data_IF_972520320036
#
_entry.id   IF_972520320036
#
_cell.length_a   1.000
_cell.length_b   1.000
_cell.length_c   1.000
_cell.angle_alpha   90.00
_cell.angle_beta   90.00
_cell.angle_gamma   90.00
#
_symmetry.space_group_name_H-M   'P 1'
#
loop_
_entity.id
_entity.type
_entity.pdbx_description
1 polymer ?
#
# COMPACT_ATOMS: atom_id res chain seq x y z
N UNK A 1 -35.24 -9.75 -86.81
CA UNK A 1 -35.13 -10.88 -85.80
C UNK A 1 -35.92 -10.05 -84.69
N UNK A 2 -37.20 -10.15 -84.97
CA UNK A 2 -37.86 -11.60 -84.15
C UNK A 2 -37.25 -11.56 -82.65
N UNK A 3 -38.36 -11.97 -81.60
CA UNK A 3 -39.94 -11.88 -81.25
C UNK A 3 -39.78 -11.28 -80.34
N UNK A 4 -40.59 -10.71 -79.66
CA UNK A 4 -41.61 -10.25 -78.93
C UNK A 4 -41.71 -10.32 -77.56
N UNK A 5 -42.68 -10.01 -76.48
CA UNK A 5 -42.25 -9.81 -75.03
C UNK A 5 -43.44 -10.42 -74.55
N UNK A 6 -43.16 -10.93 -72.93
CA UNK A 6 -44.78 -10.23 -72.23
C UNK A 6 -44.83 -10.19 -70.96
N UNK A 7 -45.55 -8.98 -71.23
CA UNK A 7 -45.85 -8.26 -69.32
C UNK A 7 -46.68 -9.55 -68.82
N UNK A 8 -46.98 -8.95 -67.26
CA UNK A 8 -47.16 -9.96 -66.02
C UNK A 8 -48.45 -10.46 -66.01
N UNK A 9 -48.26 -11.70 -65.05
CA UNK A 9 -49.36 -12.48 -64.66
C UNK A 9 -49.06 -12.78 -62.84
N UNK A 10 -50.09 -12.87 -61.86
CA UNK A 10 -49.71 -12.52 -60.61
C UNK A 10 -49.84 -13.74 -59.83
N UNK A 11 -49.48 -13.25 -58.53
CA UNK A 11 -49.86 -13.76 -57.14
C UNK A 11 -50.12 -15.02 -56.76
N UNK A 12 -49.21 -15.66 -56.17
CA UNK A 12 -50.11 -16.16 -54.70
C UNK A 12 -48.97 -16.86 -53.90
N UNK A 13 -48.76 -16.89 -52.51
CA UNK A 13 -48.61 -17.86 -51.38
C UNK A 13 -47.21 -17.17 -50.69
N UNK A 14 -47.76 -16.47 -49.67
CA UNK A 14 -47.11 -16.72 -48.14
C UNK A 14 -46.20 -17.96 -47.72
N UNK A 15 -44.78 -17.95 -47.71
CA UNK A 15 -43.84 -18.44 -46.99
C UNK A 15 -42.43 -18.25 -46.21
N UNK A 16 -41.79 -17.68 -45.46
CA UNK A 16 -40.30 -17.92 -45.65
C UNK A 16 -40.08 -16.32 -45.97
N UNK A 17 -39.66 -15.49 -44.83
CA UNK A 17 -39.09 -14.64 -44.69
C UNK A 17 -38.67 -14.22 -42.98
N UNK A 18 -38.19 -15.16 -42.04
CA UNK A 18 -38.10 -14.49 -40.92
C UNK A 18 -37.00 -15.38 -40.11
N UNK A 19 -36.16 -15.28 -40.88
CA UNK A 19 -34.93 -16.53 -40.47
C UNK A 19 -32.97 -15.13 -41.01
N UNK A 20 -33.37 -13.58 -41.03
CA UNK A 20 -32.59 -13.08 -41.23
C UNK A 20 -32.25 -12.01 -40.56
N UNK A 21 -32.46 -11.92 -39.09
CA UNK A 21 -31.91 -10.69 -38.25
C UNK A 21 -32.27 -11.29 -36.58
N UNK A 22 -31.39 -12.63 -36.55
CA UNK A 22 -30.85 -13.40 -35.18
C UNK A 22 -29.14 -13.44 -35.54
N UNK A 23 -28.66 -12.45 -35.36
CA UNK A 23 -26.64 -12.91 -35.59
C UNK A 23 -25.95 -11.67 -35.60
N UNK A 24 -26.21 -11.58 -33.69
CA UNK A 24 -25.14 -10.71 -32.78
C UNK A 24 -25.30 -10.41 -31.87
N UNK A 25 -25.87 -11.67 -31.17
CA UNK A 25 -26.12 -11.82 -29.72
C UNK A 25 -24.68 -12.66 -29.44
N UNK A 26 -23.41 -12.41 -28.83
CA UNK A 26 -22.54 -12.96 -28.28
C UNK A 26 -23.13 -13.77 -27.24
N UNK A 27 -23.28 -15.15 -27.05
CA UNK A 27 -23.43 -15.71 -25.59
C UNK A 27 -23.15 -15.46 -24.95
N UNK A 28 -23.67 -15.61 -23.41
CA UNK A 28 -23.34 -15.38 -22.01
C UNK A 28 -22.16 -16.38 -22.09
N UNK A 29 -20.64 -15.65 -21.73
CA UNK A 29 -19.32 -16.80 -21.58
C UNK A 29 -19.98 -17.79 -20.63
N UNK A 30 -20.47 -18.84 -21.12
CA UNK A 30 -20.65 -20.33 -20.75
C UNK A 30 -19.74 -20.34 -19.88
N UNK A 31 -19.96 -20.90 -18.45
CA UNK A 31 -18.67 -20.91 -16.97
C UNK A 31 -18.36 -22.27 -17.96
N UNK A 32 -16.64 -22.50 -18.14
CA UNK A 32 -16.34 -23.29 -18.83
C UNK A 32 -15.78 -24.50 -17.88
N UNK A 33 -16.90 -25.67 -17.70
CA UNK A 33 -16.58 -26.57 -16.54
C UNK A 33 -15.63 -27.33 -16.49
N UNK A 34 -14.83 -27.12 -15.75
CA UNK A 34 -13.49 -27.05 -15.47
C UNK A 34 -13.63 -28.91 -15.09
N UNK A 35 -12.74 -29.33 -15.52
CA UNK A 35 -12.61 -30.88 -15.06
C UNK A 35 -12.02 -30.43 -13.63
N UNK A 36 -11.58 -31.28 -12.74
CA UNK A 36 -11.25 -31.70 -11.23
C UNK A 36 -10.04 -31.54 -11.43
N UNK A 37 -9.17 -32.26 -12.79
CA UNK A 37 -7.68 -32.04 -12.99
C UNK A 37 -7.51 -30.83 -13.34
N UNK A 38 -8.15 -29.92 -13.91
CA UNK A 38 -8.03 -28.46 -14.36
C UNK A 38 -7.80 -27.58 -13.16
N UNK A 39 -8.95 -27.80 -11.91
CA UNK A 39 -9.20 -26.92 -11.38
C UNK A 39 -7.97 -27.51 -10.11
N UNK A 40 -7.79 -28.41 -9.85
CA UNK A 40 -6.19 -28.76 -9.30
C UNK A 40 -5.23 -28.17 -9.73
N UNK A 41 -4.74 -28.39 -11.15
CA UNK A 41 -4.06 -27.60 -11.95
C UNK A 41 -3.94 -26.20 -11.45
N UNK A 42 -5.14 -25.58 -11.68
CA UNK A 42 -5.14 -23.75 -11.06
C UNK A 42 -4.75 -23.82 -9.90
N UNK A 43 -5.58 -24.41 -9.17
CA UNK A 43 -5.22 -23.98 -7.84
C UNK A 43 -3.67 -24.11 -6.94
N UNK A 44 -3.30 -25.11 -7.95
CA UNK A 44 -1.53 -25.59 -7.62
C UNK A 44 -1.00 -23.94 -8.15
N UNK A 45 -1.76 -23.50 -9.15
CA UNK A 45 -0.88 -22.60 -9.66
C UNK A 45 -0.71 -20.81 -9.09
N UNK A 46 -1.92 -21.20 -8.12
CA UNK A 46 -2.66 -19.63 -7.98
C UNK A 46 -1.90 -19.74 -6.44
N UNK A 47 -2.06 -20.87 -5.63
CA UNK A 47 -1.16 -21.89 -4.53
C UNK A 47 0.09 -21.20 -4.42
N UNK A 48 1.14 -21.69 -5.67
CA UNK A 48 2.51 -21.34 -6.01
C UNK A 48 2.67 -19.45 -6.02
N UNK A 49 2.06 -18.86 -6.81
CA UNK A 49 1.95 -17.48 -6.39
C UNK A 49 2.00 -16.76 -5.30
N UNK A 50 0.88 -17.40 -4.52
CA UNK A 50 0.72 -17.22 -3.07
C UNK A 50 2.03 -16.96 -2.19
N UNK A 51 2.56 -18.16 -2.17
CA UNK A 51 3.80 -18.77 -1.26
C UNK A 51 4.77 -17.57 -2.20
N UNK A 52 5.01 -17.38 -3.18
CA UNK A 52 6.12 -16.62 -3.74
C UNK A 52 5.74 -15.19 -3.15
N UNK A 53 3.97 -14.64 -2.91
CA UNK A 53 3.66 -13.37 -2.72
C UNK A 53 4.17 -13.13 -0.94
N UNK A 54 3.80 -14.35 -0.38
CA UNK A 54 4.64 -14.15 1.08
C UNK A 54 6.25 -14.36 1.05
N UNK A 55 6.49 -14.90 0.22
CA UNK A 55 8.25 -15.15 0.15
C UNK A 55 8.35 -13.48 0.25
N UNK A 56 8.28 -12.57 -0.86
CA UNK A 56 8.72 -11.69 -1.17
C UNK A 56 8.17 -10.87 -0.01
N UNK A 57 6.90 -10.65 0.69
CA UNK A 57 6.73 -9.59 1.59
C UNK A 57 7.50 -9.60 3.05
N UNK A 58 7.78 -11.10 3.43
CA UNK A 58 9.05 -11.03 4.50
C UNK A 58 10.27 -10.78 4.18
N UNK A 59 10.40 -10.78 3.05
CA UNK A 59 12.07 -10.69 2.42
C UNK A 59 12.19 -9.05 2.93
N UNK A 60 11.25 -8.08 1.84
CA UNK A 60 11.08 -6.61 2.16
C UNK A 60 10.83 -6.56 3.84
N UNK A 61 9.96 -7.22 4.61
CA UNK A 61 9.63 -6.71 5.74
C UNK A 61 11.01 -7.00 6.85
N UNK A 62 11.93 -8.07 6.60
CA UNK A 62 12.96 -8.43 6.86
C UNK A 62 13.80 -7.55 6.84
N UNK A 63 14.37 -6.98 5.08
CA UNK A 63 15.22 -5.94 5.08
C UNK A 63 14.80 -4.24 5.36
N UNK A 64 13.46 -4.24 5.85
CA UNK A 64 13.53 -2.91 6.21
C UNK A 64 13.85 -3.07 7.79
N UNK A 65 12.87 -4.28 8.67
CA UNK A 65 13.72 -4.16 10.10
C UNK A 65 15.29 -4.18 10.45
N UNK A 66 16.01 -4.76 9.05
CA UNK A 66 17.15 -4.56 9.60
C UNK A 66 18.02 -3.71 9.48
N UNK A 67 17.94 -2.41 8.15
CA UNK A 67 18.29 -0.91 7.87
C UNK A 67 17.36 0.25 9.29
N UNK A 68 16.38 -0.15 9.30
CA UNK A 68 16.16 0.10 10.90
C UNK A 68 16.62 -0.14 12.00
N UNK A 69 17.32 -1.23 12.45
CA UNK A 69 18.13 -1.92 13.56
C UNK A 69 19.16 -1.25 13.80
N UNK A 70 19.82 -1.27 12.20
CA UNK A 70 20.94 -0.18 11.85
C UNK A 70 21.21 1.05 11.87
N UNK A 71 20.18 1.58 11.89
CA UNK A 71 20.16 3.11 11.96
C UNK A 71 19.62 3.33 13.37
N UNK A 72 18.91 3.02 14.05
CA UNK A 72 18.78 3.04 15.51
C UNK A 72 20.17 2.75 16.51
N UNK A 73 20.65 1.81 16.23
CA UNK A 73 22.16 1.57 16.92
C UNK A 73 23.11 2.80 16.59
N UNK A 74 23.17 2.89 15.45
CA UNK A 74 24.50 4.19 14.93
C UNK A 74 23.61 5.57 15.67
N UNK A 75 22.06 5.74 15.79
CA UNK A 75 21.95 6.86 16.23
C UNK A 75 22.48 6.89 17.77
N UNK A 76 22.10 5.49 18.34
CA UNK A 76 22.64 5.74 19.95
C UNK A 76 23.94 5.70 20.05
N UNK A 77 24.61 4.88 19.08
CA UNK A 77 25.90 5.27 19.45
C UNK A 77 26.34 6.61 19.24
N UNK A 78 26.09 7.16 18.09
CA UNK A 78 26.15 8.38 17.64
C UNK A 78 26.15 9.81 18.78
N UNK A 79 24.86 9.28 19.51
CA UNK A 79 24.47 10.27 20.58
C UNK A 79 25.39 9.88 21.95
N UNK A 80 25.77 8.88 22.30
CA UNK A 80 26.86 8.62 23.49
C UNK A 80 27.94 9.15 22.89
N UNK A 81 28.65 9.08 21.74
CA UNK A 81 29.77 9.31 21.17
C UNK A 81 29.70 10.78 21.72
N UNK A 82 29.31 11.42 20.83
CA UNK A 82 28.72 12.71 21.50
C UNK A 82 28.59 13.49 22.56
N UNK A 83 28.00 12.97 23.75
CA UNK A 83 28.30 12.77 24.89
C UNK A 83 29.16 12.66 25.63
N UNK A 84 30.19 11.73 25.01
CA UNK A 84 31.65 11.57 26.23
C UNK A 84 32.05 12.77 25.20
N UNK A 85 32.33 12.90 24.04
CA UNK A 85 33.40 13.69 23.17
C UNK A 85 32.46 15.52 24.20
N UNK A 86 31.91 15.70 24.29
CA UNK A 86 30.93 16.84 25.11
C UNK A 86 31.99 17.06 26.70
N UNK A 87 31.74 15.92 27.08
CA UNK A 87 32.39 15.64 28.55
C UNK A 87 33.59 15.68 28.32
N UNK A 88 34.82 15.14 27.48
CA UNK A 88 35.84 15.48 27.04
C UNK A 88 36.44 17.15 27.13
N UNK A 89 35.81 17.33 26.01
CA UNK A 89 35.50 18.87 25.55
C UNK A 89 35.64 19.97 26.28
N UNK A 90 34.58 19.59 27.19
CA UNK A 90 33.65 20.86 27.68
C UNK A 90 32.39 21.76 26.95
N UNK A 91 32.58 20.96 25.67
CA UNK A 91 31.60 21.53 24.64
C UNK A 91 32.25 22.37 24.07
N UNK A 92 33.28 23.00 24.17
CA UNK A 92 34.32 23.96 23.35
C UNK A 92 34.97 23.54 22.25
N UNK A 93 35.63 24.43 21.58
CA UNK A 93 36.51 24.81 20.11
C UNK A 93 35.88 23.92 19.12
N UNK A 94 36.67 22.29 19.21
CA UNK A 94 36.11 21.43 18.23
C UNK A 94 34.78 20.93 17.60
N UNK A 95 34.69 20.70 19.42
CA UNK A 95 33.02 19.96 19.15
C UNK A 95 32.01 19.97 18.30
N UNK A 96 31.70 21.35 18.57
CA UNK A 96 30.76 21.65 17.21
C UNK A 96 30.98 21.24 16.13
N UNK A 97 32.11 21.26 15.68
CA UNK A 97 32.42 20.70 13.83
C UNK A 97 31.87 19.30 13.75
N UNK A 98 32.81 18.60 15.57
CA UNK A 98 32.56 17.03 15.15
C UNK A 98 31.33 16.78 15.26
N UNK A 99 30.14 17.49 16.07
CA UNK A 99 28.54 17.34 16.31
C UNK A 99 27.49 17.78 14.94
N UNK A 100 28.24 18.58 14.53
CA UNK A 100 27.99 18.87 13.43
C UNK A 100 28.10 17.54 12.01
N UNK A 101 28.94 17.35 12.10
CA UNK A 101 29.66 15.79 11.14
C UNK A 101 29.14 14.73 11.87
N UNK A 102 28.82 14.28 12.92
CA UNK A 102 27.78 13.26 13.24
C UNK A 102 26.61 13.20 12.92
N UNK A 103 26.27 14.63 13.02
CA UNK A 103 24.39 14.63 12.99
C UNK A 103 24.59 14.89 11.15
N UNK A 104 25.51 14.87 10.51
CA UNK A 104 24.58 14.86 9.04
C UNK A 104 25.10 13.78 8.99
N UNK A 105 25.98 12.92 9.32
CA UNK A 105 26.08 11.43 8.69
C UNK A 105 24.80 10.63 9.36
N UNK A 106 24.44 10.89 10.77
CA UNK A 106 22.83 10.56 11.20
C UNK A 106 21.92 10.88 9.90
N UNK A 107 21.93 11.99 9.76
CA UNK A 107 20.48 12.47 8.83
C UNK A 107 20.42 12.05 7.37
N UNK A 108 21.52 11.39 6.92
CA UNK A 108 21.73 11.43 5.51
C UNK A 108 21.30 9.80 5.51
N UNK A 109 21.82 9.03 6.86
CA UNK A 109 21.29 7.81 7.29
C UNK A 109 19.99 7.61 7.13
N UNK A 110 19.41 8.09 7.91
CA UNK A 110 17.72 8.52 8.01
C UNK A 110 17.39 8.70 7.40
N UNK A 111 17.73 9.56 6.10
CA UNK A 111 17.16 10.36 5.17
C UNK A 111 16.99 9.06 3.83
N UNK A 112 17.95 7.96 3.79
CA UNK A 112 17.90 6.82 2.58
C UNK A 112 16.89 6.07 3.28
N UNK A 113 17.12 5.53 4.82
CA UNK A 113 16.17 4.60 5.47
C UNK A 113 15.01 5.25 5.33
N UNK A 114 14.48 6.36 5.72
CA UNK A 114 13.35 6.91 5.54
C UNK A 114 12.40 6.87 4.37
N UNK A 115 12.89 6.66 3.14
CA UNK A 115 12.89 6.93 1.94
C UNK A 115 12.35 5.11 1.48
N UNK A 116 13.31 4.43 2.14
CA UNK A 116 12.80 2.91 1.54
C UNK A 116 11.84 2.52 2.71
N UNK A 117 11.67 2.51 4.22
CA UNK A 117 10.38 2.31 4.92
C UNK A 117 9.32 3.10 3.94
N UNK A 118 9.01 4.30 3.68
CA UNK A 118 8.00 4.60 2.88
C UNK A 118 7.64 3.72 1.71
N UNK A 119 8.79 3.19 0.95
CA UNK A 119 8.96 2.45 -0.43
C UNK A 119 7.71 1.02 -0.10
N UNK A 120 8.42 0.59 1.05
CA UNK A 120 7.85 -0.68 1.73
C UNK A 120 6.72 -0.65 1.99
N UNK A 121 6.01 0.17 2.38
CA UNK A 121 4.49 0.26 2.76
C UNK A 121 3.79 0.08 1.15
N UNK A 122 4.05 1.23 0.20
CA UNK A 122 3.37 0.63 -1.16
C UNK A 122 3.46 -0.72 -1.36
N UNK A 123 4.93 -1.19 -1.60
CA UNK A 123 4.99 -2.79 -1.75
C UNK A 123 3.79 -3.82 -0.82
N UNK A 124 4.21 -3.07 0.16
CA UNK A 124 3.20 -4.04 1.21
C UNK A 124 1.48 -3.89 0.89
N UNK A 125 1.16 -2.65 0.84
CA UNK A 125 0.43 -2.80 -0.20
C UNK A 125 -0.22 -3.45 -1.37
N UNK A 126 0.73 -3.55 -2.22
CA UNK A 126 0.68 -4.41 -3.61
C UNK A 126 0.37 -5.48 -3.15
N UNK A 127 1.31 -6.13 -1.86
CA UNK A 127 1.31 -7.40 -1.81
C UNK A 127 -0.41 -7.87 -1.15
N UNK A 128 -0.73 -6.65 -0.36
CA UNK A 128 -1.98 -7.66 0.43
C UNK A 128 -3.13 -7.44 -0.95
N UNK A 129 -3.36 -6.38 -1.75
CA UNK A 129 -4.23 -6.39 -2.71
C UNK A 129 -3.74 -7.91 -3.36
N UNK A 130 -2.90 -8.20 -4.08
CA UNK A 130 -2.69 -9.61 -4.73
C UNK A 130 -2.75 -10.74 -4.12
N UNK A 131 -2.69 -10.82 -2.83
CA UNK A 131 -3.12 -12.04 -1.98
C UNK A 131 -4.47 -12.28 -2.08
N UNK A 132 -5.05 -10.65 -1.45
CA UNK A 132 -6.73 -10.74 -1.84
C UNK A 132 -7.67 -11.09 -2.95
N UNK A 133 -6.64 -10.91 -4.01
CA UNK A 133 -7.27 -11.22 -5.35
C UNK A 133 -6.97 -12.68 -5.35
N UNK A 134 -5.76 -13.78 -5.31
CA UNK A 134 -5.68 -14.41 -5.30
C UNK A 134 -6.64 -15.77 -4.26
N UNK A 135 -6.71 -14.74 -3.12
CA UNK A 135 -8.35 -15.22 -2.57
C UNK A 135 -9.60 -15.86 -2.87
N UNK A 136 -9.80 -14.45 -3.29
CA UNK A 136 -10.94 -14.34 -4.34
C UNK A 136 -11.06 -15.68 -5.58
N UNK A 137 -9.63 -15.53 -6.05
CA UNK A 137 -9.58 -17.41 -7.08
C UNK A 137 -10.00 -18.20 -6.64
N UNK A 138 -9.84 -18.68 -5.14
CA UNK A 138 -9.68 -19.91 -4.63
C UNK A 138 -11.64 -20.09 -4.64
N UNK A 139 -11.73 -18.65 -4.02
CA UNK A 139 -13.54 -19.22 -3.93
C UNK A 139 -14.45 -19.49 -4.94
N UNK A 140 -13.84 -19.16 -6.16
CA UNK A 140 -14.48 -19.38 -7.83
C UNK A 140 -13.77 -20.85 -8.05
N UNK A 141 -12.78 -21.25 -7.13
CA UNK A 141 -12.68 -22.68 -7.35
C UNK A 141 -13.35 -23.70 -6.91
N UNK A 142 -13.79 -23.55 -5.34
CA UNK A 142 -14.54 -23.97 -4.44
C UNK A 142 -15.27 -23.23 -3.44
N UNK A 143 -16.52 -22.79 -3.64
CA UNK A 143 -16.89 -21.25 -2.80
C UNK A 143 -17.51 -22.09 -1.30
N UNK A 144 -17.50 -23.64 -0.88
CA UNK A 144 -17.15 -23.87 -0.08
C UNK A 144 -16.37 -23.84 1.21
N UNK A 145 -15.28 -23.07 1.07
CA UNK A 145 -13.92 -22.92 1.51
C UNK A 145 -14.41 -21.35 2.66
N UNK A 146 -15.03 -20.55 1.78
CA UNK A 146 -15.29 -18.98 2.03
C UNK A 146 -15.95 -18.69 3.54
N UNK A 147 -16.64 -19.84 4.61
CA UNK A 147 -16.21 -19.63 5.96
C UNK A 147 -15.27 -19.68 6.83
N UNK A 148 -13.93 -19.76 6.30
CA UNK A 148 -13.23 -20.12 6.85
C UNK A 148 -11.73 -19.54 6.35
N UNK A 149 -12.05 -18.03 5.66
CA UNK A 149 -11.44 -17.25 5.36
C UNK A 149 -11.74 -15.78 6.28
N UNK A 150 -10.60 -15.74 7.35
CA UNK A 150 -10.76 -14.45 8.26
C UNK A 150 -10.64 -13.55 7.26
N UNK A 151 -9.74 -13.50 5.98
CA UNK A 151 -8.67 -12.44 6.14
C UNK A 151 -9.74 -11.57 5.26
N UNK A 152 -8.98 -10.68 4.10
CA UNK A 152 -10.19 -9.88 2.87
C UNK A 152 -9.98 -11.14 1.81
N UNK A 153 -10.92 -11.50 0.94
CA UNK A 153 -11.11 -12.05 -0.62
C UNK A 153 -11.46 -11.09 -1.62
N UNK A 154 -11.57 -9.73 -1.56
CA UNK A 154 -11.43 -8.89 -2.27
C UNK A 154 -10.34 -7.97 -2.05
N UNK A 155 -10.32 -6.82 -3.44
CA UNK A 155 -8.99 -6.70 -4.06
C UNK A 155 -9.17 -4.97 -3.75
N UNK A 156 -10.47 -4.51 -3.12
CA UNK A 156 -10.78 -3.14 -3.14
C UNK A 156 -10.74 -2.62 -1.53
N UNK A 157 -11.04 -1.38 -1.40
CA UNK A 157 -10.91 -0.81 0.09
C UNK A 157 -11.21 -1.82 1.11
N UNK A 158 -12.67 -1.66 1.34
CA UNK A 158 -13.13 -2.44 2.45
C UNK A 158 -12.22 -4.45 2.46
N UNK A 159 -11.53 -4.71 1.40
CA UNK A 159 -10.81 -6.13 1.78
C UNK A 159 -9.58 -5.64 1.94
N UNK A 160 -8.80 -4.44 1.73
CA UNK A 160 -7.29 -4.37 2.30
C UNK A 160 -7.89 -4.21 3.77
N UNK A 161 -8.90 -3.46 4.17
CA UNK A 161 -9.03 -2.97 5.21
C UNK A 161 -8.96 -4.25 6.44
N UNK A 162 -10.20 -5.41 5.65
CA UNK A 162 -10.44 -6.51 6.45
C UNK A 162 -8.92 -7.67 6.73
N UNK A 163 -7.74 -7.07 5.80
CA UNK A 163 -6.54 -8.10 5.93
C UNK A 163 -5.75 -7.14 6.68
N UNK A 164 -5.48 -6.02 6.59
CA UNK A 164 -4.96 -5.48 7.89
C UNK A 164 -5.11 -4.91 9.12
N UNK A 165 -6.70 -5.21 9.11
CA UNK A 165 -7.15 -5.08 10.88
C UNK A 165 -8.45 -5.89 10.93
N UNK A 166 -8.25 -7.42 10.98
CA UNK A 166 -9.55 -8.48 10.98
C UNK A 166 -10.97 -8.09 11.98
N UNK A 167 -10.68 -7.64 13.06
CA UNK A 167 -11.27 -7.05 13.99
C UNK A 167 -11.89 -6.04 14.22
N UNK A 168 -11.55 -5.37 13.73
CA UNK A 168 -12.30 -3.83 13.74
C UNK A 168 -12.05 -2.75 12.66
N UNK A 169 -12.45 -1.65 12.17
CA UNK A 169 -12.02 -0.43 11.35
C UNK A 169 -10.47 -0.07 11.45
N UNK A 170 -9.86 0.14 10.64
CA UNK A 170 -8.75 1.03 10.74
C UNK A 170 -8.44 2.26 10.95
N UNK A 171 -8.32 2.32 12.08
CA UNK A 171 -8.27 3.73 12.62
C UNK A 171 -6.47 4.19 12.85
N UNK A 172 -6.74 5.66 12.38
CA UNK A 172 -5.47 6.45 12.66
C UNK A 172 -4.26 6.13 14.06
N UNK A 173 -4.68 5.15 14.73
CA UNK A 173 -3.80 4.66 15.79
C UNK A 173 -2.89 3.68 15.25
N UNK A 174 -3.34 2.90 14.43
CA UNK A 174 -2.55 1.90 13.74
C UNK A 174 -1.21 2.61 12.52
N UNK A 175 -1.58 3.58 12.14
CA UNK A 175 -0.94 4.64 11.70
C UNK A 175 0.26 5.26 12.30
N UNK A 176 -0.24 5.71 13.39
CA UNK A 176 0.76 6.06 14.52
C UNK A 176 1.55 4.57 15.55
N UNK A 177 0.77 3.57 15.65
CA UNK A 177 2.12 2.56 16.22
C UNK A 177 2.93 2.23 15.04
N UNK A 178 3.25 2.29 14.42
CA UNK A 178 3.86 1.89 12.82
C UNK A 178 4.87 2.23 13.16
N UNK A 179 6.25 1.05 12.60
CA UNK A 179 7.50 1.79 12.72
C UNK A 179 8.04 2.53 11.91
N UNK A 180 6.97 2.95 10.76
CA UNK A 180 7.25 3.83 10.09
C UNK A 180 7.51 5.35 10.84
N UNK A 181 6.20 5.17 11.73
CA UNK A 181 5.76 6.42 12.67
C UNK A 181 7.33 6.39 13.49
N UNK A 182 7.71 6.04 14.15
CA UNK A 182 8.79 5.52 14.90
C UNK A 182 10.32 6.23 14.49
N UNK A 183 10.58 5.75 12.76
CA UNK A 183 11.59 6.31 12.26
C UNK A 183 11.50 7.94 11.35
N UNK A 184 9.88 7.92 11.38
CA UNK A 184 9.28 9.46 10.96
C UNK A 184 9.89 10.46 12.50
N UNK A 185 9.73 10.04 13.54
CA UNK A 185 9.84 10.81 14.72
C UNK A 185 11.30 11.22 14.69
N UNK A 186 12.08 9.80 14.49
CA UNK A 186 13.72 10.15 14.97
C UNK A 186 14.08 10.48 13.99
N UNK A 187 13.89 10.78 12.38
CA UNK A 187 14.74 11.68 11.58
C UNK A 187 14.50 12.99 11.47
N UNK A 188 13.19 12.91 11.62
CA UNK A 188 12.54 14.61 11.70
C UNK A 188 13.52 15.37 13.35
N UNK A 189 13.65 14.46 14.42
CA UNK A 189 14.15 15.24 15.22
C UNK A 189 15.47 15.20 15.47
N UNK A 190 16.31 14.36 13.89
CA UNK A 190 17.92 14.67 14.17
C UNK A 190 17.76 15.37 13.06
N UNK A 191 17.10 15.64 11.76
CA UNK A 191 17.48 16.89 11.25
C UNK A 191 16.71 18.17 11.85
N UNK A 192 15.83 18.40 12.80
CA UNK A 192 16.07 19.24 13.52
C UNK A 192 16.88 20.01 14.46
N UNK A 193 17.59 18.56 14.57
CA UNK A 193 19.21 18.59 15.72
C UNK A 193 20.22 19.27 14.86
N UNK A 194 20.36 18.65 13.20
CA UNK A 194 20.86 19.28 12.86
C UNK A 194 20.68 20.47 12.30
N UNK A 195 19.57 21.24 11.76
CA UNK A 195 19.38 22.64 11.74
C UNK A 195 19.79 23.90 12.91
N UNK A 196 19.32 23.01 13.84
CA UNK A 196 19.37 23.67 15.36
C UNK A 196 21.18 23.97 15.49
N UNK A 197 21.87 22.72 15.68
CA UNK A 197 22.91 22.71 15.03
C UNK A 197 23.72 24.13 14.48
N UNK A 198 23.62 24.27 12.98
CA UNK A 198 23.94 24.72 12.00
C UNK A 198 23.35 26.25 12.64
N UNK A 199 22.48 26.38 12.89
CA UNK A 199 21.80 28.15 13.54
C UNK A 199 22.71 28.66 14.17
N UNK A 200 22.64 27.98 15.17
CA UNK A 200 23.21 27.69 16.75
C UNK A 200 25.38 28.52 16.13
N UNK A 201 25.76 27.83 15.12
CA UNK A 201 27.26 28.26 14.69
C UNK A 201 27.05 29.30 14.30
N UNK A 202 26.08 29.90 13.54
CA UNK A 202 26.15 30.97 12.78
C UNK A 202 25.15 32.31 13.80
N UNK A 203 24.87 32.14 14.87
CA UNK A 203 24.21 33.19 15.21
C UNK A 203 24.28 33.21 16.86
N UNK A 204 25.36 31.82 17.15
CA UNK A 204 25.53 32.37 18.37
C UNK A 204 24.09 32.16 19.56
N UNK A 205 23.10 31.75 19.12
CA UNK A 205 21.81 32.16 19.83
C UNK A 205 20.81 30.96 20.04
N UNK A 206 20.93 30.15 21.12
CA UNK A 206 20.18 29.34 22.06
C UNK A 206 18.73 29.39 21.20
N UNK A 207 17.84 30.72 21.57
CA UNK A 207 16.50 30.99 20.86
C UNK A 207 16.33 30.32 19.75
N UNK A 208 17.12 30.85 18.73
CA UNK A 208 17.03 31.10 16.94
C UNK A 208 17.43 29.30 16.84
N UNK A 209 18.46 28.98 17.49
CA UNK A 209 18.75 27.70 17.26
C UNK A 209 17.61 26.42 17.57
N UNK A 210 16.90 26.68 18.88
CA UNK A 210 15.68 26.06 19.09
C UNK A 210 14.48 26.07 18.28
N UNK A 211 14.35 27.49 18.04
CA UNK A 211 13.21 27.68 16.97
C UNK A 211 13.52 27.02 15.72
N UNK A 212 14.26 27.57 15.06
CA UNK A 212 14.50 26.89 13.34
C UNK A 212 14.76 25.68 13.53
N UNK A 213 15.16 24.43 14.58
CA UNK A 213 15.54 23.19 14.77
C UNK A 213 13.88 22.62 14.73
N UNK A 214 13.39 23.15 15.39
CA UNK A 214 11.79 22.59 16.18
C UNK A 214 10.86 22.95 14.92
N UNK A 215 11.09 23.55 14.22
CA UNK A 215 10.14 24.31 12.96
C UNK A 215 10.59 23.52 12.12
N UNK A 216 11.77 23.61 11.89
CA UNK A 216 12.34 22.04 10.33
C UNK A 216 11.64 20.58 10.76
N UNK A 217 12.00 20.44 12.05
CA UNK A 217 11.46 19.06 12.24
C UNK A 217 9.97 19.15 12.17
N UNK A 218 9.28 19.94 13.08
CA UNK A 218 7.40 19.91 12.70
C UNK A 218 7.62 19.60 11.08
N UNK A 219 8.16 21.03 10.41
CA UNK A 219 8.12 21.21 8.87
C UNK A 219 7.98 19.92 8.34
N UNK A 220 9.28 19.11 8.37
CA UNK A 220 10.07 17.87 7.72
C UNK A 220 8.22 16.90 7.92
N UNK A 221 8.03 16.38 9.29
CA UNK A 221 7.37 15.62 9.72
C UNK A 221 5.76 15.79 8.85
N UNK A 222 5.14 17.09 8.90
CA UNK A 222 4.26 17.26 8.05
C UNK A 222 4.57 16.97 6.64
N UNK A 223 5.86 17.28 6.06
CA UNK A 223 5.53 17.04 4.17
C UNK A 223 6.02 15.34 4.07
N UNK A 224 6.52 15.02 5.27
CA UNK A 224 6.87 13.06 4.86
C UNK A 224 5.42 12.24 5.16
N UNK A 225 4.36 13.22 6.10
CA UNK A 225 3.37 12.60 5.97
C UNK A 225 2.14 12.67 5.20
N UNK A 226 2.21 14.00 4.59
CA UNK A 226 1.97 14.25 3.38
C UNK A 226 2.20 13.42 2.10
N UNK A 227 3.24 13.00 1.99
CA UNK A 227 4.12 12.43 0.70
C UNK A 227 3.77 10.83 0.86
N UNK A 228 3.42 10.38 2.25
CA UNK A 228 3.39 9.51 2.58
C UNK A 228 1.96 9.14 2.22
N UNK A 229 0.95 9.75 3.00
CA UNK A 229 -0.54 9.82 1.86
C UNK A 229 -1.05 10.17 1.19
N UNK A 230 0.14 10.86 -0.25
CA UNK A 230 -0.48 11.04 -1.48
C UNK A 230 0.41 9.62 -2.29
N UNK A 231 1.37 9.27 -1.79
CA UNK A 231 1.64 7.56 -2.23
C UNK A 231 0.43 6.39 -2.35
N UNK A 232 0.20 6.50 -0.87
CA UNK A 232 -1.18 5.89 -0.46
C UNK A 232 -2.60 6.01 -1.90
N UNK A 233 -2.73 7.05 -1.39
CA UNK A 233 -3.95 7.51 -2.49
C UNK A 233 -3.65 7.44 -3.64
N UNK A 234 -2.74 7.53 -4.14
CA UNK A 234 -1.98 7.33 -5.66
C UNK A 234 -2.63 5.55 -6.20
N UNK A 235 -1.79 5.04 -5.12
CA UNK A 235 -2.06 3.51 -5.25
C UNK A 235 -3.62 3.37 -5.65
N UNK A 236 -4.31 3.92 -4.64
CA UNK A 236 -5.77 3.50 -4.45
C UNK A 236 -6.66 3.96 -5.61
N UNK A 237 -6.09 5.06 -6.37
CA UNK A 237 -6.63 5.74 -7.61
C UNK A 237 -6.29 4.87 -8.84
N UNK A 238 -4.89 4.24 -8.82
CA UNK A 238 -5.39 3.66 -10.51
C UNK A 238 -4.90 2.16 -10.21
N UNK A 239 -5.20 1.49 -8.62
CA UNK A 239 -5.51 0.28 -8.74
C UNK A 239 -7.04 -0.06 -9.29
N UNK A 240 -7.27 -1.18 -9.94
CA UNK A 240 -8.89 -1.38 -10.64
C UNK A 240 -8.99 -2.69 -9.89
N UNK A 241 -10.31 -2.53 -8.89
CA UNK A 241 -10.12 -4.01 -8.18
C UNK A 241 -11.12 -4.84 -9.23
N UNK A 242 -10.80 -6.58 -9.06
CA UNK A 242 -11.24 -7.56 -9.81
C UNK A 242 -13.23 -7.67 -9.39
N UNK A 243 -12.59 -8.27 -7.92
CA UNK A 243 -13.84 -8.09 -6.87
C UNK A 243 -13.94 -7.03 -5.99
N UNK A 244 -15.48 -6.58 -5.79
CA UNK A 244 -15.76 -5.72 -4.86
C UNK A 244 -16.23 -6.05 -3.53
N UNK A 245 -16.10 -5.80 -2.60
CA UNK A 245 -17.28 -6.08 -1.36
C UNK A 245 -18.34 -5.84 -1.66
N UNK A 246 -19.77 -6.24 -1.33
CA UNK A 246 -20.96 -6.12 -1.34
C UNK A 246 -21.28 -5.06 -0.49
N UNK A 247 -21.41 -3.93 -0.66
CA UNK A 247 -21.37 -2.96 0.17
C UNK A 247 -22.98 -2.78 1.15
N UNK A 248 -23.34 -4.17 1.58
CA UNK A 248 -24.30 -4.89 2.51
C UNK A 248 -23.97 -4.88 4.00
N UNK A 249 -22.37 -5.23 3.92
CA UNK A 249 -21.34 -5.38 5.62
C UNK A 249 -21.51 -4.06 6.59
N UNK A 250 -21.58 -2.85 5.94
CA UNK A 250 -21.47 -1.61 6.67
C UNK A 250 -23.25 -1.10 7.18
N UNK A 251 -23.86 -1.35 6.83
CA UNK A 251 -25.14 -1.10 7.59
C UNK A 251 -25.69 -1.29 8.12
N UNK A 252 -25.45 -3.01 8.58
CA UNK A 252 -26.09 -4.27 9.82
C UNK A 252 -25.51 -3.49 11.18
N UNK A 253 -24.30 -2.95 10.99
CA UNK A 253 -23.72 -2.73 12.30
C UNK A 253 -24.07 -1.25 12.78
N UNK A 254 -24.69 -0.32 12.48
CA UNK A 254 -25.07 0.70 12.82
C UNK A 254 -26.26 0.52 13.44
N UNK A 255 -27.36 -0.70 12.70
CA UNK A 255 -28.72 -0.99 13.41
C UNK A 255 -28.81 -1.55 14.83
N UNK A 256 -27.71 -2.07 15.65
CA UNK A 256 -28.01 -2.97 16.70
C UNK A 256 -26.88 -2.23 18.14
N UNK A 257 -26.98 -0.76 17.71
CA UNK A 257 -26.29 -0.11 18.60
C UNK A 257 -27.43 0.88 19.34
N UNK A 258 -28.74 0.93 18.40
CA UNK A 258 -30.23 1.96 18.93
C UNK A 258 -31.48 1.37 19.95
N UNK A 259 -31.13 -0.29 20.59
CA UNK A 259 -32.03 -0.68 20.43
C UNK A 259 -31.71 -2.09 21.90
N UNK A 260 -31.20 -0.99 23.54
CA UNK A 260 -31.52 -1.70 24.39
C UNK A 260 -30.87 -0.23 25.46
#
# INVERSE_FOLDING_TARGET
MAADAPGPVPSSGEADDDRSAAASASPPAEAVDLTDAQKSLRAQMLATEHWSLLASRSTTQSEVLTRIAIFLTLVSAGLVTLGVLGNATGFRGWFGLAAIGVLVLLSLLGLVTQVRVFNTATEDLAYVLAMNRLRGAYLDLDPGIGPYFLMGTTDDGPGIDRTYYPFAVRDRTQVFGSSMMVMLVVNTALGGLLVGALVYAITESPGWSVACGAVVAVVAFVLWMLWGYRGYAEVMRVHVPLRRSSERAGRRGAGLAEGD
#
